data_IF_070204515079
#
_entry.id   IF_070204515079
#
_cell.length_a   1.000
_cell.length_b   1.000
_cell.length_c   1.000
_cell.angle_alpha   90.00
_cell.angle_beta   90.00
_cell.angle_gamma   90.00
#
_symmetry.space_group_name_H-M   'P 1'
#
loop_
_entity.id
_entity.type
_entity.pdbx_description
1 polymer ?
#
# COMPACT_ATOMS: atom_id res chain seq x y z
N UNK A 1 -7.63 -18.34 -2.16
CA UNK A 1 -7.08 -17.46 -1.50
C UNK A 1 -7.24 -17.76 0.36
N UNK A 2 -6.20 -18.21 1.07
CA UNK A 2 -5.73 -18.33 2.31
C UNK A 2 -5.98 -17.00 2.93
N UNK A 3 -6.72 -17.02 4.05
CA UNK A 3 -7.24 -16.24 5.26
C UNK A 3 -5.99 -15.19 5.85
N UNK A 4 -5.96 -14.09 5.75
CA UNK A 4 -5.04 -13.71 6.61
C UNK A 4 -5.01 -14.22 8.00
N UNK A 5 -3.92 -14.60 8.66
CA UNK A 5 -4.29 -15.01 10.09
C UNK A 5 -2.99 -14.14 11.00
N UNK A 6 -3.69 -13.61 12.15
CA UNK A 6 -2.54 -12.81 12.70
C UNK A 6 -2.76 -13.06 14.25
N UNK A 7 -2.37 -12.69 15.07
CA UNK A 7 -2.32 -12.53 16.74
C UNK A 7 -3.77 -12.72 17.16
N UNK A 8 -4.32 -14.09 18.04
CA UNK A 8 -5.38 -13.99 18.54
C UNK A 8 -6.52 -15.07 17.64
N UNK A 9 -6.13 -15.48 16.42
CA UNK A 9 -6.64 -16.28 15.37
C UNK A 9 -6.37 -17.46 16.15
N UNK A 10 -7.17 -18.42 15.82
CA UNK A 10 -7.29 -20.18 16.38
C UNK A 10 -8.24 -20.81 14.94
N UNK A 11 -7.80 -22.02 15.28
CA UNK A 11 -8.25 -23.22 14.44
C UNK A 11 -7.41 -23.85 13.46
N UNK A 12 -7.93 -24.48 12.14
CA UNK A 12 -7.08 -25.26 11.97
C UNK A 12 -6.18 -24.75 10.91
N UNK A 13 -6.35 -23.24 10.16
CA UNK A 13 -5.67 -22.56 9.48
C UNK A 13 -4.53 -22.06 9.98
N UNK A 14 -4.45 -21.70 11.53
CA UNK A 14 -3.59 -21.85 12.50
C UNK A 14 -2.46 -23.05 12.78
N UNK A 15 -2.94 -24.06 12.67
CA UNK A 15 -2.40 -25.59 13.02
C UNK A 15 -1.78 -25.57 11.66
N UNK A 16 -2.32 -25.44 10.50
CA UNK A 16 -1.61 -25.45 8.77
C UNK A 16 -0.46 -24.82 8.97
N UNK A 17 -0.52 -23.28 9.37
CA UNK A 17 0.29 -22.22 9.48
C UNK A 17 1.68 -22.56 10.57
N UNK A 18 1.65 -23.39 11.32
CA UNK A 18 2.50 -23.50 12.45
C UNK A 18 3.38 -24.97 11.56
N UNK A 19 2.76 -25.51 10.78
CA UNK A 19 3.13 -26.51 10.41
C UNK A 19 4.07 -26.62 9.74
N UNK A 20 3.63 -25.74 8.54
CA UNK A 20 4.71 -24.54 7.08
C UNK A 20 5.53 -23.78 7.83
N UNK A 21 5.51 -23.33 9.29
CA UNK A 21 6.82 -22.36 9.74
C UNK A 21 7.84 -23.39 10.23
N UNK A 22 7.00 -24.33 10.78
CA UNK A 22 8.19 -25.68 11.38
C UNK A 22 9.10 -26.14 10.38
N UNK A 23 8.51 -26.73 9.18
CA UNK A 23 9.04 -27.04 7.90
C UNK A 23 10.45 -26.06 7.13
N UNK A 24 9.75 -24.80 7.86
CA UNK A 24 10.76 -24.04 7.35
C UNK A 24 11.68 -23.23 8.48
N UNK A 25 12.06 -24.01 9.47
CA UNK A 25 13.08 -23.95 10.47
C UNK A 25 12.73 -23.56 12.22
N UNK A 26 11.25 -23.46 12.41
CA UNK A 26 10.48 -22.92 13.42
C UNK A 26 10.49 -24.20 14.41
N UNK A 27 9.85 -23.93 15.49
CA UNK A 27 10.02 -25.20 16.43
C UNK A 27 8.41 -25.11 16.92
N UNK A 28 7.30 -24.61 16.84
CA UNK A 28 6.60 -24.32 17.13
C UNK A 28 5.32 -25.61 17.91
N UNK A 29 4.93 -25.82 18.90
CA UNK A 29 3.56 -26.87 18.91
C UNK A 29 2.13 -26.19 17.86
N UNK A 30 1.62 -27.19 17.49
CA UNK A 30 0.27 -27.41 16.47
C UNK A 30 -0.65 -27.19 17.32
N UNK A 31 -0.82 -26.27 17.89
CA UNK A 31 -2.03 -26.21 19.15
C UNK A 31 -3.34 -25.30 18.25
N UNK A 32 -2.41 -24.70 17.35
CA UNK A 32 -3.65 -24.05 16.46
C UNK A 32 -4.42 -22.59 17.23
N UNK A 33 -3.20 -22.32 17.94
CA UNK A 33 -3.71 -20.94 18.53
C UNK A 33 -2.49 -20.10 18.22
N UNK A 34 -3.09 -18.96 17.83
CA UNK A 34 -1.95 -17.89 17.07
C UNK A 34 -1.78 -17.02 18.24
N UNK A 35 -0.62 -17.33 18.72
CA UNK A 35 -0.52 -16.68 20.08
C UNK A 35 1.07 -16.02 20.02
N UNK A 36 1.74 -15.55 20.73
CA UNK A 36 3.10 -14.77 20.79
C UNK A 36 4.15 -15.74 19.95
N UNK A 37 4.31 -16.88 20.64
CA UNK A 37 5.33 -17.49 19.67
C UNK A 37 5.53 -17.90 18.64
N UNK A 38 3.73 -18.32 18.00
CA UNK A 38 3.57 -18.34 17.01
C UNK A 38 3.70 -17.10 16.00
N UNK A 39 3.51 -16.01 16.39
CA UNK A 39 3.82 -14.23 15.83
C UNK A 39 4.95 -14.21 15.59
N UNK A 40 6.33 -14.47 16.94
CA UNK A 40 7.18 -14.54 16.78
C UNK A 40 8.16 -15.10 15.93
N UNK A 41 7.55 -16.41 15.37
CA UNK A 41 7.75 -16.94 14.61
C UNK A 41 7.56 -16.68 12.97
N UNK A 42 6.87 -16.37 12.77
CA UNK A 42 6.16 -15.46 11.74
C UNK A 42 7.35 -14.39 11.32
N UNK A 43 7.42 -13.18 12.61
CA UNK A 43 8.36 -12.23 12.23
C UNK A 43 9.74 -12.99 12.15
N UNK A 44 10.10 -13.79 12.37
CA UNK A 44 11.91 -14.26 12.64
C UNK A 44 11.57 -15.10 10.95
N UNK A 45 10.22 -15.85 10.50
CA UNK A 45 10.44 -16.06 9.32
C UNK A 45 10.60 -14.93 8.01
N UNK A 46 9.31 -14.16 8.44
CA UNK A 46 9.16 -12.89 7.72
C UNK A 46 11.03 -12.14 7.45
N UNK A 47 11.56 -11.68 8.34
CA UNK A 47 12.57 -11.09 8.30
C UNK A 47 14.23 -11.79 7.86
N UNK A 48 13.73 -13.62 7.98
CA UNK A 48 14.72 -14.18 7.48
C UNK A 48 14.57 -14.26 5.56
N UNK A 49 13.54 -14.01 5.11
CA UNK A 49 13.15 -14.00 3.69
C UNK A 49 13.25 -12.68 3.18
N UNK A 50 13.46 -11.33 4.21
CA UNK A 50 13.38 -10.49 3.17
C UNK A 50 12.58 -9.31 3.62
N UNK A 51 11.01 -10.39 3.82
CA UNK A 51 9.73 -9.82 3.79
C UNK A 51 9.73 -8.56 5.33
N UNK A 52 8.52 -7.59 5.28
CA UNK A 52 8.13 -7.07 6.22
C UNK A 52 7.66 -7.77 7.26
N UNK A 53 8.91 -7.52 8.34
CA UNK A 53 8.64 -8.77 9.79
C UNK A 53 7.15 -7.48 10.75
N UNK A 54 6.18 -8.21 9.88
CA UNK A 54 4.72 -7.25 10.55
C UNK A 54 4.20 -8.82 11.83
N UNK A 55 4.95 -10.08 11.34
CA UNK A 55 3.43 -10.28 12.15
C UNK A 55 2.69 -11.27 11.51
N UNK A 56 1.95 -10.73 10.79
CA UNK A 56 0.85 -10.96 10.19
C UNK A 56 1.18 -12.01 9.10
N UNK A 57 0.70 -13.09 9.14
CA UNK A 57 0.79 -14.28 7.90
C UNK A 57 -0.59 -13.80 7.27
N UNK A 58 -0.16 -13.15 5.91
CA UNK A 58 -1.00 -12.55 4.80
C UNK A 58 -0.57 -12.91 3.71
N UNK A 59 -1.28 -13.30 2.24
CA UNK A 59 -1.06 -14.04 1.20
C UNK A 59 0.65 -13.85 0.80
N UNK A 60 1.24 -12.89 1.12
CA UNK A 60 2.85 -12.61 0.51
C UNK A 60 4.02 -13.61 1.63
N UNK A 61 3.22 -13.97 2.70
CA UNK A 61 4.10 -14.74 4.08
C UNK A 61 3.73 -16.41 3.77
N UNK A 62 2.55 -16.55 3.01
CA UNK A 62 1.99 -17.73 2.87
C UNK A 62 2.71 -17.88 1.65
N UNK A 63 2.65 -17.53 0.46
CA UNK A 63 3.34 -17.53 -0.76
C UNK A 63 4.71 -18.09 -0.75
N UNK A 64 5.44 -17.28 0.34
CA UNK A 64 7.39 -17.67 0.66
C UNK A 64 6.95 -18.94 1.64
N UNK A 65 6.08 -18.98 2.44
CA UNK A 65 6.37 -20.60 3.20
C UNK A 65 6.39 -21.75 2.16
N UNK A 66 5.83 -21.38 0.81
CA UNK A 66 5.15 -22.39 -0.02
C UNK A 66 6.52 -22.34 -0.97
N UNK A 67 7.16 -21.10 -0.95
CA UNK A 67 8.52 -21.19 -1.59
C UNK A 67 8.40 -20.35 -3.02
N UNK A 68 7.19 -19.73 -3.07
CA UNK A 68 6.94 -19.11 -3.88
C UNK A 68 7.65 -17.41 -3.41
N UNK A 69 8.23 -17.09 -4.36
CA UNK A 69 9.46 -15.79 -3.96
C UNK A 69 8.95 -14.57 -5.52
N UNK A 70 7.88 -13.79 -4.73
CA UNK A 70 7.27 -12.80 -5.80
C UNK A 70 8.43 -11.25 -5.64
N UNK A 71 9.55 -11.05 -6.48
CA UNK A 71 9.91 -9.83 -6.45
C UNK A 71 9.51 -8.79 -5.91
N UNK A 72 7.71 -8.35 -6.63
CA UNK A 72 6.89 -7.19 -6.38
C UNK A 72 6.92 -7.21 -5.25
N UNK A 73 6.87 -7.84 -3.99
CA UNK A 73 6.33 -7.87 -2.73
C UNK A 73 7.49 -6.44 -2.09
N UNK A 74 6.78 -5.64 -1.20
CA UNK A 74 7.71 -4.73 -0.51
C UNK A 74 8.65 -5.40 0.59
N UNK A 75 10.16 -5.38 0.34
CA UNK A 75 11.01 -5.99 1.14
C UNK A 75 11.60 -5.25 2.24
N UNK A 76 11.69 -6.03 3.23
CA UNK A 76 12.67 -4.94 4.53
C UNK A 76 13.41 -3.70 4.33
N UNK A 77 14.28 -3.98 3.52
CA UNK A 77 14.97 -3.12 3.13
C UNK A 77 14.46 -1.70 2.25
N UNK A 78 13.24 -1.75 1.61
CA UNK A 78 12.59 -0.49 1.17
C UNK A 78 11.96 -0.13 2.00
N UNK A 79 11.47 0.10 3.07
CA UNK A 79 11.32 0.28 4.73
C UNK A 79 12.21 0.98 5.21
N UNK A 80 13.59 0.58 5.23
CA UNK A 80 14.98 0.72 5.85
C UNK A 80 15.19 2.32 5.04
N UNK A 81 15.07 1.83 3.12
CA UNK A 81 15.52 2.81 2.57
C UNK A 81 14.62 4.31 2.85
N UNK A 82 13.55 3.76 3.11
CA UNK A 82 12.31 5.08 3.07
C UNK A 82 12.69 5.61 4.67
N UNK A 83 12.71 4.98 5.39
CA UNK A 83 12.68 5.58 6.69
C UNK A 83 14.11 6.73 6.77
N UNK A 84 15.54 6.31 5.73
CA UNK A 84 16.20 7.52 6.02
C UNK A 84 16.13 8.55 4.73
N UNK A 85 15.37 8.28 3.63
CA UNK A 85 15.09 9.44 2.91
C UNK A 85 14.09 10.07 3.43
N UNK A 86 13.14 10.00 4.58
CA UNK A 86 12.28 10.53 5.18
C UNK A 86 13.05 10.87 6.81
N UNK A 87 14.26 10.73 6.86
CA UNK A 87 14.70 11.10 8.32
C UNK A 87 13.82 10.78 9.63
N UNK A 88 13.27 9.14 9.23
CA UNK A 88 12.50 9.12 10.80
C UNK A 88 13.02 7.56 11.18
N UNK A 89 12.06 7.42 12.22
CA UNK A 89 12.32 6.17 12.63
C UNK A 89 12.03 4.75 11.81
N UNK A 90 12.71 3.90 12.09
CA UNK A 90 12.03 2.54 11.04
C UNK A 90 10.61 2.37 11.33
N UNK A 91 10.34 2.52 12.75
CA UNK A 91 8.92 1.83 13.59
C UNK A 91 7.78 3.08 12.67
N UNK A 92 8.20 5.06 12.72
CA UNK A 92 7.28 5.43 12.01
C UNK A 92 6.77 5.28 9.94
N UNK A 93 7.70 4.41 9.55
CA UNK A 93 7.68 3.89 8.36
C UNK A 93 6.85 2.87 8.62
N UNK A 94 6.92 1.60 9.50
CA UNK A 94 6.07 0.41 9.75
C UNK A 94 4.49 1.01 9.94
N UNK A 95 4.41 1.43 10.54
CA UNK A 95 3.45 2.01 10.97
C UNK A 95 2.56 2.95 9.67
N UNK A 96 2.89 3.21 8.74
CA UNK A 96 2.85 4.33 7.77
C UNK A 96 1.99 3.30 6.97
N UNK A 97 2.72 1.84 6.55
CA UNK A 97 2.76 0.78 5.58
C UNK A 97 1.69 0.11 5.75
N UNK A 98 1.76 -0.36 7.28
CA UNK A 98 0.39 -1.06 8.29
C UNK A 98 -1.27 -0.16 8.06
N UNK A 99 -0.98 1.17 8.11
CA UNK A 99 -2.28 2.06 8.05
C UNK A 99 -2.57 2.18 6.90
N UNK A 100 -1.93 2.66 5.48
CA UNK A 100 -2.09 3.25 4.61
C UNK A 100 -2.24 2.45 3.40
N UNK A 101 -0.94 1.09 3.17
CA UNK A 101 -1.26 0.24 1.91
C UNK A 101 -1.99 -0.56 2.09
N UNK A 102 -2.76 -1.35 3.31
CA UNK A 102 -3.59 -1.80 3.29
C UNK A 102 -3.08 -3.47 2.98
N UNK A 103 -1.52 -3.62 2.49
CA UNK A 103 -0.77 -5.03 2.83
C UNK A 103 -1.03 -5.51 1.00
N UNK A 104 -1.07 -4.56 0.41
CA UNK A 104 -1.51 -5.30 -1.60
C UNK A 104 -1.60 -3.88 -2.32
N UNK A 105 -0.44 -3.68 -2.97
CA UNK A 105 -0.04 -3.13 -3.85
C UNK A 105 -0.47 -3.74 -5.30
N UNK A 106 -0.89 -5.18 -5.57
CA UNK A 106 -1.00 -5.70 -6.96
C UNK A 106 -2.29 -6.72 -6.64
N UNK A 107 -2.77 -7.01 -7.70
CA UNK A 107 -4.17 -7.43 -7.83
C UNK A 107 -3.92 -8.87 -8.13
N UNK A 108 -4.75 -9.88 -7.51
CA UNK A 108 -4.35 -11.36 -7.90
C UNK A 108 -3.72 -12.14 -9.44
N UNK A 109 -3.72 -11.12 -10.58
CA UNK A 109 -3.43 -11.25 -11.29
C UNK A 109 -2.03 -10.64 -12.12
N UNK A 110 -1.42 -9.80 -11.30
CA UNK A 110 -0.58 -9.47 -11.04
C UNK A 110 -0.31 -8.01 -11.74
N UNK A 111 -1.29 -7.18 -11.70
CA UNK A 111 -1.49 -6.18 -12.18
C UNK A 111 -1.64 -5.58 -11.00
N UNK A 112 -0.83 -3.83 -11.20
CA UNK A 112 -1.14 -2.80 -10.13
C UNK A 112 -2.55 -2.72 -9.49
N UNK A 113 -2.80 -2.75 -8.24
CA UNK A 113 -4.06 -2.02 -7.85
C UNK A 113 -4.31 -0.89 -8.35
N UNK A 114 -5.38 -0.54 -8.95
CA UNK A 114 -5.96 1.05 -8.98
C UNK A 114 -7.42 1.03 -8.78
N UNK A 115 -7.64 2.51 -8.84
CA UNK A 115 -9.23 2.84 -8.86
C UNK A 115 -8.74 3.95 -10.27
N UNK A 116 -9.57 4.00 -10.63
CA UNK A 116 -10.04 5.21 -11.71
C UNK A 116 -11.38 6.13 -11.28
N UNK A 117 -10.63 7.01 -11.15
CA UNK A 117 -11.59 8.04 -11.10
C UNK A 117 -12.22 8.99 -11.96
N UNK A 118 -13.32 9.08 -12.56
CA UNK A 118 -14.38 9.58 -13.55
C UNK A 118 -14.35 10.86 -13.31
N UNK A 119 -14.45 11.65 -12.28
CA UNK A 119 -14.57 13.41 -11.99
C UNK A 119 -12.65 13.44 -12.99
N UNK A 120 -11.96 13.09 -12.06
CA UNK A 120 -10.31 13.78 -12.12
C UNK A 120 -10.13 13.53 -13.80
N UNK A 121 -11.03 12.12 -14.52
CA UNK A 121 -10.88 12.21 -16.34
C UNK A 121 -11.54 13.26 -16.58
N UNK A 122 -12.38 13.64 -16.06
CA UNK A 122 -13.45 14.37 -16.45
C UNK A 122 -12.43 16.12 -16.56
N UNK A 123 -11.97 16.29 -15.86
CA UNK A 123 -11.46 17.61 -15.31
C UNK A 123 -9.84 17.55 -15.96
N UNK A 124 -9.36 16.38 -16.42
CA UNK A 124 -7.80 16.05 -17.33
C UNK A 124 -8.17 16.54 -18.95
N UNK A 125 -9.65 15.73 -19.25
CA UNK A 125 -9.91 16.08 -20.49
C UNK A 125 -10.40 17.59 -20.55
N UNK A 126 -10.68 17.96 -19.84
CA UNK A 126 -11.29 19.70 -19.97
C UNK A 126 -9.84 20.32 -19.98
N UNK A 127 -9.14 20.19 -19.16
CA UNK A 127 -7.54 20.99 -19.53
C UNK A 127 -6.69 20.47 -20.78
N UNK A 128 -7.41 19.17 -20.97
CA UNK A 128 -6.98 19.02 -22.29
C UNK A 128 -7.29 19.36 -23.81
N UNK A 129 -8.36 20.21 -23.75
CA UNK A 129 -8.95 21.14 -24.69
C UNK A 129 -10.19 19.80 -25.22
N UNK A 130 -10.58 19.23 -24.72
CA UNK A 130 -11.33 18.14 -25.54
C UNK A 130 -12.93 18.65 -25.05
N UNK A 131 -13.76 18.39 -25.90
CA UNK A 131 -15.29 18.54 -25.31
C UNK A 131 -15.69 17.66 -24.96
N UNK A 132 -15.59 18.19 -23.48
CA UNK A 132 -16.30 17.26 -22.21
C UNK A 132 -17.64 17.05 -22.31
N UNK A 133 -18.43 17.78 -22.58
CA UNK A 133 -19.68 17.96 -23.06
C UNK A 133 -20.30 16.65 -23.73
N UNK A 134 -20.11 16.32 -25.00
CA UNK A 134 -20.08 15.77 -25.45
C UNK A 134 -19.66 13.92 -25.25
N UNK A 135 -18.00 14.36 -24.45
CA UNK A 135 -17.59 12.94 -24.05
C UNK A 135 -18.53 12.38 -23.35
N UNK A 136 -18.92 13.35 -22.59
CA UNK A 136 -19.67 12.76 -20.80
C UNK A 136 -20.88 12.24 -21.18
N UNK A 137 -21.84 12.58 -21.94
CA UNK A 137 -22.81 12.02 -22.66
C UNK A 137 -22.39 10.73 -23.73
N UNK A 138 -21.63 10.36 -24.48
CA UNK A 138 -21.08 9.42 -25.11
C UNK A 138 -20.56 8.04 -23.85
N UNK A 139 -19.45 8.59 -22.77
CA UNK A 139 -19.25 7.53 -21.81
C UNK A 139 -19.28 8.31 -20.37
N UNK A 140 -20.81 8.11 -19.60
CA UNK A 140 -21.15 8.93 -18.69
C UNK A 140 -20.62 7.97 -17.68
N UNK A 141 -20.24 6.82 -17.73
CA UNK A 141 -19.73 5.95 -16.88
C UNK A 141 -17.76 6.09 -16.42
N UNK A 142 -17.51 6.43 -17.54
CA UNK A 142 -15.94 6.95 -17.68
C UNK A 142 -16.13 8.91 -17.18
N UNK A 143 -16.81 9.66 -17.58
CA UNK A 143 -16.79 10.97 -17.84
C UNK A 143 -17.66 11.31 -17.07
N UNK A 144 -17.75 11.71 -15.66
CA UNK A 144 -18.67 12.42 -14.51
C UNK A 144 -18.02 12.98 -13.95
N UNK A 145 -18.87 14.85 -13.65
CA UNK A 145 -18.70 15.22 -12.89
C UNK A 145 -18.85 14.88 -11.20
N UNK A 146 -19.51 13.64 -10.97
CA UNK A 146 -19.44 13.63 -9.45
C UNK A 146 -18.39 12.31 -9.32
N UNK A 147 -18.07 12.14 -8.32
CA UNK A 147 -16.89 10.71 -8.05
C UNK A 147 -17.83 9.75 -8.07
N UNK A 148 -17.03 8.71 -7.73
CA UNK A 148 -17.68 7.38 -8.05
C UNK A 148 -17.96 6.31 -8.77
N UNK A 149 -18.98 5.52 -9.36
CA UNK A 149 -18.90 4.79 -10.35
C UNK A 149 -17.69 3.46 -10.36
N UNK A 150 -17.27 3.41 -9.28
CA UNK A 150 -16.21 2.37 -9.12
C UNK A 150 -16.91 1.13 -9.71
N UNK A 151 -16.17 0.00 -10.43
CA UNK A 151 -16.44 -1.41 -10.77
C UNK A 151 -15.22 -2.48 -9.45
N UNK A 152 -14.29 -1.79 -9.03
CA UNK A 152 -13.42 -2.38 -8.14
C UNK A 152 -12.78 -3.35 -8.92
N UNK A 153 -11.23 -3.42 -8.03
CA UNK A 153 -10.73 -5.28 -8.54
C UNK A 153 -9.98 -4.44 -10.13
N UNK A 154 -9.84 -5.77 -10.50
CA UNK A 154 -9.73 -6.05 -11.79
C UNK A 154 -10.59 -5.35 -13.11
N UNK A 155 -11.75 -4.75 -12.82
CA UNK A 155 -12.85 -4.25 -13.24
C UNK A 155 -12.49 -2.80 -13.81
N UNK A 156 -11.38 -1.90 -12.61
CA UNK A 156 -10.98 -1.12 -13.00
C UNK A 156 -10.19 -0.91 -14.24
N UNK A 157 -8.87 -2.22 -14.63
CA UNK A 157 -8.34 -2.03 -15.53
C UNK A 157 -8.70 -2.11 -16.95
N UNK A 158 -10.36 -2.48 -16.88
CA UNK A 158 -11.16 -2.27 -18.03
C UNK A 158 -11.41 -0.87 -18.87
N UNK A 159 -12.27 -0.14 -17.55
CA UNK A 159 -12.56 1.10 -17.27
C UNK A 159 -11.21 1.79 -17.67
N UNK A 160 -10.20 1.70 -17.30
CA UNK A 160 -8.97 2.74 -17.50
C UNK A 160 -8.37 2.55 -19.12
N UNK A 161 -8.58 1.32 -19.55
CA UNK A 161 -8.17 0.65 -20.77
C UNK A 161 -9.26 0.93 -21.98
N UNK A 162 -10.57 1.74 -21.45
CA UNK A 162 -11.32 2.53 -22.70
C UNK A 162 -11.04 3.75 -22.53
N UNK A 163 -11.05 3.88 -21.09
CA UNK A 163 -10.25 5.72 -20.90
C UNK A 163 -8.90 6.29 -21.75
N UNK A 164 -8.09 4.99 -21.94
CA UNK A 164 -6.82 5.45 -22.65
C UNK A 164 -7.30 5.49 -24.02
N UNK A 165 -8.19 4.96 -24.59
CA UNK A 165 -8.71 5.20 -26.17
C UNK A 165 -9.42 6.89 -26.59
N UNK A 166 -9.60 7.47 -25.23
CA UNK A 166 -10.10 9.13 -25.38
C UNK A 166 -9.00 9.62 -25.06
N UNK A 167 -8.33 9.48 -24.24
CA UNK A 167 -7.12 10.14 -23.88
C UNK A 167 -5.80 9.62 -22.94
N UNK A 168 -4.76 9.19 -23.49
CA UNK A 168 -4.08 8.15 -22.46
C UNK A 168 -3.37 8.92 -21.41
N UNK A 169 -3.05 10.03 -21.85
CA UNK A 169 -2.20 10.79 -20.44
C UNK A 169 -3.22 11.08 -19.55
N UNK A 170 -4.49 11.90 -19.78
CA UNK A 170 -5.38 11.98 -18.79
C UNK A 170 -5.57 10.81 -18.39
N UNK A 171 -5.92 9.88 -19.15
CA UNK A 171 -6.87 8.10 -18.23
C UNK A 171 -5.53 7.86 -17.12
N UNK A 172 -4.33 8.40 -17.41
CA UNK A 172 -3.48 7.95 -16.60
C UNK A 172 -3.46 8.59 -15.67
N UNK A 173 -3.39 9.74 -15.40
CA UNK A 173 -3.32 10.43 -14.54
C UNK A 173 -4.61 10.69 -13.43
N UNK A 174 -5.72 10.02 -14.35
CA UNK A 174 -7.07 9.97 -13.38
C UNK A 174 -6.91 8.54 -12.70
N UNK A 175 -6.18 7.81 -12.55
CA UNK A 175 -6.12 6.69 -11.70
C UNK A 175 -5.21 7.09 -10.31
N UNK A 176 -5.56 6.58 -9.44
CA UNK A 176 -4.43 6.18 -8.33
C UNK A 176 -4.04 4.94 -8.52
N UNK A 177 -2.59 5.04 -8.03
CA UNK A 177 -1.79 3.66 -7.88
C UNK A 177 -1.37 3.03 -7.33
N UNK A 178 -1.20 1.78 -7.30
CA UNK A 178 -0.57 0.61 -5.88
C UNK A 178 -0.95 0.84 -4.81
N UNK A 179 -0.28 0.42 -3.61
CA UNK A 179 -0.32 -0.07 -2.35
C UNK A 179 -1.03 1.64 -1.42
N UNK A 180 -0.42 2.83 -1.71
CA UNK A 180 -0.21 3.95 -1.86
C UNK A 180 -1.29 4.66 -2.64
N UNK A 181 -2.17 4.36 -3.26
CA UNK A 181 -3.38 5.08 -3.54
C UNK A 181 -2.77 6.32 -4.54
N UNK A 182 -1.50 6.35 -4.97
CA UNK A 182 -1.20 7.78 -5.51
C UNK A 182 -1.64 8.04 -6.61
N UNK A 183 -2.59 9.58 -6.71
CA UNK A 183 -2.71 9.67 -7.84
C UNK A 183 -1.56 10.02 -9.31
N UNK A 184 -2.04 9.41 -10.31
CA UNK A 184 -1.13 9.78 -11.54
C UNK A 184 -1.18 11.14 -11.97
N UNK A 185 -1.72 12.04 -11.80
CA UNK A 185 -1.63 13.62 -12.17
C UNK A 185 -0.24 14.04 -11.25
N UNK A 186 0.28 13.54 -9.94
CA UNK A 186 1.36 13.98 -9.11
C UNK A 186 2.67 13.58 -10.06
N UNK A 187 2.82 12.66 -11.01
CA UNK A 187 3.80 12.51 -11.30
C UNK A 187 5.00 13.47 -11.74
N UNK A 188 4.71 14.42 -12.59
CA UNK A 188 5.51 15.32 -12.61
C UNK A 188 6.05 16.14 -11.02
N UNK A 189 5.13 16.36 -10.31
CA UNK A 189 5.79 16.92 -8.73
C UNK A 189 6.38 16.29 -8.11
N UNK A 190 6.47 14.63 -8.02
CA UNK A 190 6.99 13.33 -8.09
C UNK A 190 8.53 13.24 -8.54
N UNK A 191 9.06 14.25 -9.61
CA UNK A 191 10.48 13.87 -9.99
C UNK A 191 9.71 12.27 -11.08
N UNK A 192 8.90 12.07 -11.83
CA UNK A 192 8.68 10.99 -13.38
C UNK A 192 9.13 12.01 -14.22
N UNK A 193 9.55 11.61 -15.24
CA UNK A 193 9.96 12.26 -16.30
C UNK A 193 8.43 12.41 -17.39
N UNK A 194 7.13 10.96 -16.66
CA UNK A 194 5.89 11.30 -17.76
C UNK A 194 5.23 10.36 -16.66
N UNK A 195 4.55 10.62 -16.98
CA UNK A 195 3.07 9.86 -16.22
C UNK A 195 3.06 7.99 -16.81
N UNK A 196 3.12 7.81 -17.71
CA UNK A 196 4.01 6.57 -18.40
C UNK A 196 5.12 5.96 -17.72
N UNK A 197 6.29 7.06 -17.33
CA UNK A 197 7.26 6.78 -16.20
C UNK A 197 6.59 6.23 -14.61
N UNK A 198 5.87 7.10 -14.66
CA UNK A 198 5.02 6.81 -13.02
C UNK A 198 4.36 4.98 -13.25
N UNK A 199 3.53 5.35 -13.89
CA UNK A 199 3.01 4.02 -14.31
C UNK A 199 3.63 2.63 -14.03
N UNK A 200 4.94 2.87 -15.00
CA UNK A 200 5.91 1.86 -15.28
C UNK A 200 6.68 1.53 -13.84
N UNK A 201 6.98 2.30 -13.06
CA UNK A 201 7.15 2.28 -11.66
C UNK A 201 6.40 1.68 -10.60
N UNK A 202 5.22 2.32 -10.79
CA UNK A 202 4.17 1.87 -10.08
C UNK A 202 3.62 0.33 -10.55
N UNK A 203 4.11 -0.05 -11.53
CA UNK A 203 3.56 -1.65 -12.19
C UNK A 203 4.84 -2.32 -11.96
N UNK A 204 5.79 -2.05 -11.41
CA UNK A 204 7.31 -2.94 -11.62
C UNK A 204 7.18 -3.33 -9.90
N UNK A 205 6.93 -2.36 -8.68
CA UNK A 205 7.25 -3.60 -7.09
C UNK A 205 6.47 -2.42 -6.58
N UNK A 206 6.41 -3.25 -5.23
CA UNK A 206 5.49 -2.53 -3.85
C UNK A 206 6.93 -1.32 -3.31
N UNK A 207 7.42 -1.72 -3.94
CA UNK A 207 9.16 -1.00 -3.28
C UNK A 207 9.14 -0.02 -4.03
N UNK A 208 8.61 0.53 -5.65
CA UNK A 208 8.45 1.45 -6.28
C UNK A 208 7.54 2.16 -6.21
N UNK A 209 6.17 1.59 -5.79
CA UNK A 209 5.24 2.24 -4.91
C UNK A 209 5.09 2.98 -3.70
N UNK A 210 5.95 2.64 -2.64
CA UNK A 210 6.71 3.23 -1.52
C UNK A 210 7.30 4.08 -1.78
N UNK A 211 8.47 3.97 -2.71
CA UNK A 211 9.45 5.24 -3.24
C UNK A 211 8.78 6.35 -3.99
N UNK A 212 7.31 6.16 -4.90
CA UNK A 212 6.00 7.39 -5.02
C UNK A 212 5.72 7.81 -3.79
N UNK A 213 5.16 7.07 -2.86
CA UNK A 213 4.88 7.89 -1.55
C UNK A 213 6.30 8.65 -0.44
N UNK A 214 6.90 8.25 -0.71
CA UNK A 214 8.34 8.92 -0.07
C UNK A 214 8.21 10.15 -1.30
N UNK A 215 7.96 9.63 -2.45
CA UNK A 215 8.27 11.62 -2.58
C UNK A 215 7.78 12.30 -2.77
N UNK A 216 6.12 12.00 -2.32
CA UNK A 216 4.83 12.69 -1.98
C UNK A 216 5.03 13.11 -0.72
N UNK A 217 5.51 12.58 0.25
CA UNK A 217 5.50 13.15 1.61
C UNK A 217 7.03 14.36 1.38
N UNK A 218 7.79 13.89 1.01
CA UNK A 218 9.09 14.82 0.99
C UNK A 218 8.55 16.47 -0.33
N UNK A 219 7.65 16.13 -1.24
CA UNK A 219 7.15 16.94 -2.20
C UNK A 219 6.08 18.23 -1.23
N UNK A 220 6.11 17.47 0.24
CA UNK A 220 5.16 18.13 1.14
C UNK A 220 5.66 18.52 2.56
N UNK A 221 6.31 19.66 2.37
CA UNK A 221 7.06 19.63 3.83
C UNK A 221 6.09 20.04 5.13
N UNK A 222 4.93 20.42 5.17
CA UNK A 222 4.22 20.43 6.07
C UNK A 222 3.90 19.07 6.58
N UNK A 223 4.00 17.78 5.70
CA UNK A 223 3.70 16.38 5.71
C UNK A 223 4.75 16.34 6.31
N UNK A 224 6.05 16.13 5.77
CA UNK A 224 6.85 15.66 6.17
C UNK A 224 7.24 16.14 7.70
N UNK A 225 7.43 17.40 7.60
CA UNK A 225 7.71 18.14 8.93
C UNK A 225 6.50 17.25 10.16
N UNK A 226 5.37 16.82 9.95
CA UNK A 226 3.93 16.54 10.51
C UNK A 226 5.06 15.30 11.07
N UNK A 227 5.24 14.41 10.07
CA UNK A 227 5.69 12.95 10.26
C UNK A 227 6.95 12.91 11.29
N UNK A 228 7.87 13.86 10.93
CA UNK A 228 8.88 14.05 11.88
C UNK A 228 8.99 14.51 13.04
N UNK A 229 8.05 14.78 13.56
CA UNK A 229 7.19 15.16 14.56
C UNK A 229 6.35 14.40 15.33
N UNK A 230 5.93 13.28 14.73
CA UNK A 230 5.09 12.21 15.05
C UNK A 230 3.68 12.96 15.41
N UNK A 231 3.37 13.67 14.36
CA UNK A 231 2.48 14.74 14.84
C UNK A 231 1.20 14.01 14.19
N UNK A 232 0.34 12.61 14.24
CA UNK A 232 -0.41 11.87 13.63
C UNK A 232 -1.77 12.17 13.31
N UNK A 233 -2.12 13.02 14.21
CA UNK A 233 -2.98 13.93 13.58
C UNK A 233 -3.53 14.67 12.82
N UNK A 234 -2.16 15.15 12.32
CA UNK A 234 -1.78 16.29 11.39
C UNK A 234 -1.45 15.29 9.78
N UNK A 235 -0.63 14.35 9.97
CA UNK A 235 -0.39 13.08 8.86
C UNK A 235 -1.46 13.09 8.04
N UNK A 236 -2.25 12.73 9.08
CA UNK A 236 -3.87 12.15 8.87
C UNK A 236 -4.49 13.27 8.19
N UNK A 237 -4.51 14.11 8.27
CA UNK A 237 -5.38 15.13 7.77
C UNK A 237 -4.51 15.79 6.80
N UNK A 238 -3.07 16.04 6.30
CA UNK A 238 -2.71 16.01 5.20
C UNK A 238 -2.67 14.95 4.28
N UNK A 239 -2.53 13.81 4.64
CA UNK A 239 -2.48 13.09 3.65
C UNK A 239 -3.66 12.25 3.06
N UNK A 240 -5.17 12.09 4.24
CA UNK A 240 -5.99 11.31 3.96
C UNK A 240 -7.02 12.51 3.67
N UNK A 241 -7.09 13.68 3.78
CA UNK A 241 -7.80 14.89 3.63
C UNK A 241 -8.56 15.17 5.22
N UNK A 242 -9.54 16.14 5.23
CA UNK A 242 -9.88 16.39 6.10
C UNK A 242 -11.36 15.59 6.67
N UNK A 243 -11.65 14.69 6.31
CA UNK A 243 -12.49 13.31 6.86
C UNK A 243 -11.48 12.54 7.32
N UNK A 244 -10.15 12.51 7.68
CA UNK A 244 -9.56 11.23 7.87
C UNK A 244 -10.19 11.32 10.27
N UNK A 245 -10.89 11.64 10.17
CA UNK A 245 -11.37 10.90 11.94
C UNK A 245 -12.76 9.95 11.58
N UNK A 246 -13.27 10.36 10.72
CA UNK A 246 -14.21 8.96 10.31
C UNK A 246 -14.07 7.79 10.32
N UNK A 247 -12.28 7.62 9.69
CA UNK A 247 -11.71 6.15 9.55
C UNK A 247 -10.57 5.62 10.59
N UNK A 248 -10.71 6.47 11.92
CA UNK A 248 -9.72 6.52 13.09
C UNK A 248 -8.35 6.87 12.45
N UNK A 249 -7.95 7.59 11.37
CA UNK A 249 -6.46 7.43 10.93
C UNK A 249 -5.28 7.75 11.85
N UNK A 250 -5.57 8.44 12.59
CA UNK A 250 -4.52 9.00 13.44
C UNK A 250 -4.43 8.22 14.43
N UNK A 251 -5.00 7.86 14.55
CA UNK A 251 -5.59 6.89 16.04
C UNK A 251 -4.58 5.59 15.83
N UNK A 252 -5.24 4.70 14.43
CA UNK A 252 -4.24 3.86 13.97
C UNK A 252 -2.91 3.85 14.01
N UNK A 253 -2.55 4.90 13.06
CA UNK A 253 -0.85 5.37 13.02
C UNK A 253 -0.11 5.38 14.28
N UNK A 254 -0.73 6.45 15.66
CA UNK A 254 0.02 6.29 16.38
C UNK A 254 0.09 4.98 17.50
N UNK A 255 -0.93 3.97 17.27
CA UNK A 255 -0.77 2.48 17.96
C UNK A 255 0.33 2.10 17.21
N UNK A 256 0.23 2.08 15.87
CA UNK A 256 0.83 1.17 14.97
C UNK A 256 2.21 1.37 15.54
N UNK A 257 2.40 3.25 15.37
CA UNK A 257 4.13 3.57 16.11
C UNK A 257 4.47 3.05 17.16
N UNK A 258 3.23 3.02 18.06
CA UNK A 258 3.92 2.43 19.43
C UNK A 258 3.97 0.83 19.58
N UNK A 259 3.31 0.13 18.57
CA UNK A 259 3.88 -1.42 19.03
C UNK A 259 5.23 -1.28 17.87
N UNK A 260 5.69 -0.84 17.02
CA UNK A 260 6.79 -0.98 16.40
C UNK A 260 7.58 -0.45 17.23
N UNK A 261 7.51 0.99 17.81
CA UNK A 261 8.46 1.22 18.29
C UNK A 261 9.23 0.11 19.62
N UNK A 262 8.06 -0.43 20.13
CA UNK A 262 8.41 -1.71 21.64
C UNK A 262 9.17 -2.49 21.40
N UNK A 263 8.98 -3.00 19.80
CA UNK A 263 9.71 -3.91 19.36
C UNK A 263 11.19 -3.73 19.33
N UNK A 264 11.44 -2.51 18.83
CA UNK A 264 12.59 -2.27 18.16
C UNK A 264 13.67 -1.90 19.71
N UNK A 265 12.98 -0.99 20.81
CA UNK A 265 13.51 -0.93 21.80
C UNK A 265 13.84 -2.32 22.53
N UNK A 266 12.82 -3.58 22.54
CA UNK A 266 13.15 -4.56 23.00
C UNK A 266 14.29 -5.91 22.29
N UNK A 267 14.69 -5.73 20.66
CA UNK A 267 15.69 -5.85 19.73
C UNK A 267 17.04 -5.43 20.39
N UNK A 268 17.40 -4.29 20.92
CA UNK A 268 18.12 -3.40 21.38
C UNK A 268 18.82 -3.93 22.82
N UNK A 269 17.82 -4.02 23.31
CA UNK A 269 17.82 -4.92 24.85
C UNK A 269 18.22 -6.38 24.89
N UNK A 270 17.94 -6.61 23.85
CA UNK A 270 18.33 -8.62 23.82
C UNK A 270 19.88 -9.28 23.13
#
# INVERSE_FOLDING_TARGET
MTATLKHGDKGQAVTDLQNLLNKNGAQLRLDGLYGDDTEKAVKAYQANVGLVADGIAGSKTQARLLGINDKKHLQHSDLVKAAGQLEVSLASVYAINEVESQGQGFLPNGKAKILFERHVFRERLEAAGHDVARLEAQYPNLINATAGGYAGGTAEWQRLALARQIDETAALESASWGAFQIMGYHWQRLGYESVQAFVAAMSESEGQQLEAFVRFILADSALHNALKARKWAKVAELYNGPAYKRNLYDIKLARAYERHAAEDLAKEAA
#
